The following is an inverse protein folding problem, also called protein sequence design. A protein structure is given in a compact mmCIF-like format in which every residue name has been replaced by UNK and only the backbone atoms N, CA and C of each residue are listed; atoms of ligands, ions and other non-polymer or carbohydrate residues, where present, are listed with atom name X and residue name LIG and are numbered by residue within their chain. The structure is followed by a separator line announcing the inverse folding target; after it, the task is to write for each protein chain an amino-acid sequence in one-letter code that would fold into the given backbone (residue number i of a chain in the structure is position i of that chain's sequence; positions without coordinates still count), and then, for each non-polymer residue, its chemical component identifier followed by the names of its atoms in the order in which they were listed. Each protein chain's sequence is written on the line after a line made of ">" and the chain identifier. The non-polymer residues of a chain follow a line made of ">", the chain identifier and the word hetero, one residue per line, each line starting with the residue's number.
data_IF_973393531381
#
_entry.id   IF_973393531381
#
_cell.length_a   1.000
_cell.length_b   1.000
_cell.length_c   1.000
_cell.angle_alpha   90.00
_cell.angle_beta   90.00
_cell.angle_gamma   90.00
#
_symmetry.space_group_name_H-M   'P 1'
#
loop_
_entity.id
_entity.type
_entity.pdbx_description
1 polymer ?
#
# COMPACT_ATOMS: atom_id res chain seq x y z
N UNK A 1 -39.52 63.27 -11.13
CA UNK A 1 -39.86 63.11 -12.41
C UNK A 1 -38.79 61.64 -12.40
N UNK A 2 -39.14 60.62 -13.02
CA UNK A 2 -38.84 58.93 -12.93
C UNK A 2 -38.45 58.91 -14.02
N UNK A 3 -36.93 58.44 -13.91
CA UNK A 3 -36.07 57.78 -15.25
C UNK A 3 -35.82 56.36 -15.27
N UNK A 4 -36.89 55.61 -15.44
CA UNK A 4 -36.47 53.69 -15.24
C UNK A 4 -36.15 53.42 -16.83
N UNK A 5 -34.58 53.22 -16.85
CA UNK A 5 -34.21 52.66 -18.04
C UNK A 5 -33.62 51.21 -18.14
N UNK A 6 -34.61 49.97 -18.92
CA UNK A 6 -34.16 48.89 -19.21
C UNK A 6 -33.49 47.77 -19.30
N UNK A 7 -33.43 46.64 -19.62
CA UNK A 7 -32.45 45.58 -20.22
C UNK A 7 -33.04 45.25 -21.14
N UNK A 8 -31.29 45.02 -22.02
CA UNK A 8 -31.70 44.44 -23.19
C UNK A 8 -31.40 43.26 -23.71
N UNK A 9 -32.60 42.42 -24.09
CA UNK A 9 -32.14 41.17 -24.87
C UNK A 9 -32.62 41.11 -25.78
N UNK A 10 -32.32 39.99 -26.62
CA UNK A 10 -32.60 39.61 -28.02
C UNK A 10 -31.24 39.96 -29.32
N UNK A 11 -31.37 39.60 -30.36
CA UNK A 11 -31.91 38.09 -30.80
C UNK A 11 -31.07 36.92 -31.28
N UNK A 12 -31.20 35.65 -31.36
CA UNK A 12 -30.53 34.54 -32.03
C UNK A 12 -30.24 34.69 -33.69
N UNK A 13 -29.38 33.39 -33.75
CA UNK A 13 -29.31 33.71 -35.64
C UNK A 13 -28.96 34.48 -36.26
N UNK A 14 -27.49 33.80 -36.62
CA UNK A 14 -27.05 33.84 -38.08
C UNK A 14 -25.96 32.21 -38.37
N UNK A 15 -26.58 32.02 -39.41
CA UNK A 15 -25.63 30.54 -39.42
C UNK A 15 -25.09 30.89 -41.05
N UNK A 16 -23.66 30.76 -40.69
CA UNK A 16 -22.79 30.68 -41.98
C UNK A 16 -21.40 30.17 -41.92
N UNK A 17 -21.50 28.70 -42.48
CA UNK A 17 -20.26 28.24 -42.77
C UNK A 17 -18.93 29.29 -43.54
N UNK A 18 -17.82 28.63 -42.36
CA UNK A 18 -16.16 28.60 -42.93
C UNK A 18 -15.20 27.29 -42.54
N UNK A 19 -15.17 26.80 -43.84
CA UNK A 19 -14.16 25.57 -43.63
C UNK A 19 -13.30 26.16 -43.70
N UNK A 20 -12.35 25.71 -43.00
CA UNK A 20 -10.93 25.52 -43.44
C UNK A 20 -9.86 24.91 -42.55
N UNK A 21 -9.38 23.45 -42.85
CA UNK A 21 -8.04 23.45 -42.15
C UNK A 21 -7.85 22.63 -41.11
N UNK A 22 -8.48 21.12 -40.64
CA UNK A 22 -7.45 20.64 -39.61
C UNK A 22 -6.73 19.58 -40.03
N UNK A 23 -5.24 20.20 -40.06
CA UNK A 23 -3.85 19.60 -40.64
C UNK A 23 -3.98 17.74 -39.74
N UNK A 24 -4.17 16.97 -40.57
CA UNK A 24 -3.73 16.01 -39.99
C UNK A 24 -2.62 15.44 -39.44
N UNK A 25 -2.18 15.34 -38.18
CA UNK A 25 -0.81 14.63 -37.87
C UNK A 25 -1.14 13.12 -38.05
N UNK A 26 -0.17 12.83 -38.66
CA UNK A 26 -0.27 11.50 -38.94
C UNK A 26 0.31 10.52 -37.52
N UNK A 27 -0.81 9.31 -37.47
CA UNK A 27 -0.28 9.12 -35.71
C UNK A 27 0.90 8.38 -35.55
N UNK A 28 1.01 8.91 -34.36
CA UNK A 28 2.64 8.80 -33.90
C UNK A 28 2.56 6.98 -33.39
N UNK A 29 3.43 5.82 -33.39
CA UNK A 29 2.95 4.60 -33.34
C UNK A 29 3.35 4.67 -31.66
N UNK A 30 2.54 3.60 -31.48
CA UNK A 30 2.40 3.45 -29.78
C UNK A 30 3.49 2.64 -29.54
N UNK A 31 3.80 3.08 -27.41
CA UNK A 31 4.65 2.43 -27.22
C UNK A 31 5.10 1.04 -28.09
N UNK A 32 4.25 0.11 -27.73
CA UNK A 32 3.70 -1.05 -28.02
C UNK A 32 4.59 -1.20 -29.57
N UNK A 33 4.13 -0.26 -30.43
CA UNK A 33 4.69 -0.26 -31.84
C UNK A 33 5.95 -0.47 -32.03
N UNK A 34 6.58 0.68 -31.05
CA UNK A 34 7.84 1.07 -31.08
C UNK A 34 8.24 -0.54 -30.33
N UNK A 35 8.04 -0.73 -29.42
CA UNK A 35 8.92 -1.91 -28.83
C UNK A 35 8.69 -3.29 -29.88
N UNK A 36 8.05 -3.30 -30.56
CA UNK A 36 7.48 -4.74 -31.78
C UNK A 36 8.83 -4.64 -32.60
N UNK A 37 9.02 -3.13 -33.07
CA UNK A 37 10.22 -2.83 -33.95
C UNK A 37 11.29 -3.00 -33.30
N UNK A 38 11.87 -3.31 -32.42
CA UNK A 38 13.04 -3.81 -31.68
C UNK A 38 13.41 -5.59 -31.87
N UNK A 39 12.16 -6.15 -32.54
CA UNK A 39 12.00 -7.86 -32.37
C UNK A 39 11.88 -8.26 -33.95
N UNK A 40 13.07 -7.81 -34.77
CA UNK A 40 12.22 -8.12 -36.30
C UNK A 40 12.24 -9.59 -36.88
N UNK A 41 12.85 -10.19 -36.15
CA UNK A 41 12.59 -11.86 -36.12
C UNK A 41 11.54 -12.83 -35.76
N UNK A 42 10.05 -12.20 -34.94
CA UNK A 42 9.11 -12.75 -34.74
C UNK A 42 8.15 -13.27 -35.28
N UNK A 43 8.06 -12.93 -36.78
CA UNK A 43 7.91 -13.22 -38.07
C UNK A 43 8.22 -14.70 -38.37
N UNK A 44 9.49 -14.74 -38.13
CA UNK A 44 10.44 -16.37 -38.77
C UNK A 44 10.42 -17.57 -37.40
N UNK A 45 9.30 -17.61 -36.11
CA UNK A 45 8.73 -18.40 -35.71
C UNK A 45 7.97 -19.39 -36.45
N UNK A 46 7.93 -20.22 -37.68
CA UNK A 46 7.46 -21.13 -37.98
C UNK A 46 6.71 -22.22 -37.07
N UNK A 47 5.62 -22.03 -37.04
CA UNK A 47 5.24 -23.56 -36.06
C UNK A 47 4.59 -24.17 -36.89
N UNK A 48 5.54 -25.38 -37.29
CA UNK A 48 5.68 -26.62 -37.55
C UNK A 48 4.20 -27.43 -37.78
N UNK A 49 3.28 -27.27 -38.30
CA UNK A 49 2.30 -28.05 -38.56
C UNK A 49 2.42 -28.90 -38.85
N UNK A 50 2.74 -30.09 -38.75
CA UNK A 50 3.29 -31.30 -39.39
C UNK A 50 1.84 -32.39 -39.49
N UNK A 51 1.24 -33.12 -40.20
CA UNK A 51 0.23 -33.77 -40.04
C UNK A 51 -0.18 -35.10 -39.41
N UNK A 52 -1.00 -35.46 -38.78
CA UNK A 52 -1.15 -36.75 -37.99
C UNK A 52 -1.23 -37.99 -38.41
N UNK A 53 -0.32 -38.40 -38.08
CA UNK A 53 -0.92 -40.15 -37.74
C UNK A 53 -0.19 -40.69 -36.56
N UNK A 54 -0.85 -42.11 -35.70
CA UNK A 54 -0.51 -42.30 -34.79
C UNK A 54 0.11 -42.61 -33.74
N UNK A 55 0.31 -42.41 -32.60
CA UNK A 55 1.26 -43.25 -31.53
C UNK A 55 2.32 -42.40 -31.32
N UNK A 56 2.36 -41.56 -30.99
CA UNK A 56 3.60 -40.86 -29.84
C UNK A 56 2.59 -40.63 -28.87
N UNK A 57 3.16 -41.10 -27.37
CA UNK A 57 1.99 -40.58 -26.51
C UNK A 57 2.82 -39.02 -26.29
N UNK A 58 1.86 -38.13 -26.20
CA UNK A 58 2.13 -36.82 -26.20
C UNK A 58 2.28 -37.12 -24.77
N UNK A 59 3.59 -36.83 -23.92
CA UNK A 59 3.88 -36.33 -22.85
C UNK A 59 3.49 -35.04 -22.90
N UNK A 60 2.12 -34.62 -22.39
CA UNK A 60 1.78 -33.04 -21.61
C UNK A 60 2.47 -32.98 -21.13
N UNK A 61 3.26 -31.81 -21.59
CA UNK A 61 4.62 -30.74 -20.89
C UNK A 61 3.65 -29.76 -20.46
N UNK A 62 2.71 -30.01 -19.33
CA UNK A 62 2.03 -28.28 -18.95
C UNK A 62 0.85 -29.20 -17.98
N UNK A 63 1.37 -29.82 -16.70
CA UNK A 63 0.45 -29.69 -15.06
C UNK A 63 1.19 -30.86 -14.49
N UNK A 64 2.39 -30.05 -14.26
CA UNK A 64 3.31 -30.54 -12.88
C UNK A 64 4.19 -30.12 -13.01
N UNK A 65 4.53 -28.31 -12.45
CA UNK A 65 5.67 -27.65 -11.97
C UNK A 65 5.96 -28.32 -10.34
N UNK A 66 6.77 -28.90 -10.15
CA UNK A 66 6.59 -29.16 -8.73
C UNK A 66 7.04 -27.63 -8.09
N UNK A 67 5.79 -27.50 -6.81
CA UNK A 67 6.04 -25.92 -6.41
C UNK A 67 7.51 -26.21 -5.51
N UNK A 68 8.71 -25.32 -5.66
CA UNK A 68 9.38 -25.62 -4.76
C UNK A 68 9.26 -24.12 -3.73
N UNK A 69 8.66 -25.33 -2.32
CA UNK A 69 8.78 -24.42 -1.44
C UNK A 69 10.26 -23.98 -1.43
N UNK A 70 9.89 -22.37 -0.86
CA UNK A 70 11.26 -21.28 -0.45
C UNK A 70 11.05 -21.46 1.04
N UNK A 71 12.41 -22.88 1.23
CA UNK A 71 13.07 -23.14 2.41
C UNK A 71 14.25 -22.46 2.19
N UNK A 72 14.73 -21.91 3.41
CA UNK A 72 14.47 -21.61 4.42
C UNK A 72 13.38 -20.53 4.54
N UNK A 73 12.21 -20.31 5.34
CA UNK A 73 11.45 -18.92 5.40
C UNK A 73 11.97 -18.79 6.67
N UNK A 74 12.22 -17.07 6.40
CA UNK A 74 13.01 -16.34 7.76
C UNK A 74 12.30 -16.30 8.87
N UNK A 75 11.15 -16.86 8.85
CA UNK A 75 9.93 -16.62 10.10
C UNK A 75 10.09 -18.06 10.66
N UNK A 76 10.39 -18.85 9.97
CA UNK A 76 10.84 -20.51 10.55
C UNK A 76 11.90 -20.60 11.43
N UNK A 77 12.96 -19.92 10.80
CA UNK A 77 14.65 -19.87 10.92
C UNK A 77 15.15 -19.11 12.33
N UNK A 78 14.27 -20.32 13.28
CA UNK A 78 15.02 -19.85 14.90
C UNK A 78 16.45 -19.83 14.71
N UNK A 79 17.24 -20.38 13.76
CA UNK A 79 18.93 -20.43 14.11
C UNK A 79 19.19 -18.69 13.32
N UNK A 80 18.80 -17.78 14.41
CA UNK A 80 19.19 -16.48 14.05
C UNK A 80 20.86 -16.03 14.59
N UNK A 81 21.74 -17.14 14.81
CA UNK A 81 23.12 -17.49 14.94
C UNK A 81 23.47 -17.22 13.75
N UNK A 82 22.99 -17.59 12.55
CA UNK A 82 24.27 -17.14 11.11
C UNK A 82 23.62 -15.77 10.41
N UNK A 83 24.36 -15.21 11.38
CA UNK A 83 24.43 -13.73 10.40
C UNK A 83 25.14 -13.54 9.64
N UNK A 84 24.42 -13.44 8.13
CA UNK A 84 25.48 -13.38 7.08
C UNK A 84 26.02 -12.17 6.73
N UNK A 85 26.97 -11.49 6.29
CA UNK A 85 27.64 -10.33 6.81
C UNK A 85 28.60 -10.15 5.43
N UNK A 86 28.25 -8.99 5.12
CA UNK A 86 29.06 -8.92 3.63
C UNK A 86 30.00 -7.82 4.07
N UNK A 87 31.33 -7.42 3.27
CA UNK A 87 31.80 -6.95 3.36
C UNK A 87 31.68 -5.74 2.18
N UNK A 88 31.51 -4.30 3.62
CA UNK A 88 30.94 -2.89 2.80
C UNK A 88 32.50 -2.26 2.75
N UNK A 89 32.57 -1.35 3.00
CA UNK A 89 34.03 -0.52 2.90
C UNK A 89 34.82 -0.66 3.92
N UNK A 90 36.16 -0.38 3.74
CA UNK A 90 37.30 -0.68 4.09
C UNK A 90 37.36 -1.31 6.20
N UNK A 91 36.80 -0.81 6.43
CA UNK A 91 35.96 -1.39 7.73
C UNK A 91 34.31 -1.43 8.00
N UNK A 92 34.16 -1.88 7.30
CA UNK A 92 32.22 -1.48 7.44
C UNK A 92 32.18 -3.63 7.23
N UNK A 93 31.03 -4.00 8.13
CA UNK A 93 30.52 -5.24 7.52
C UNK A 93 28.91 -4.84 8.01
N UNK A 94 28.38 -4.96 7.09
CA UNK A 94 27.06 -4.74 6.66
C UNK A 94 26.19 -6.47 6.83
N UNK A 95 25.04 -6.54 8.04
CA UNK A 95 24.46 -7.54 7.88
C UNK A 95 23.74 -7.44 6.47
N UNK A 96 23.86 -8.89 5.98
CA UNK A 96 23.03 -9.15 4.75
C UNK A 96 21.38 -9.55 4.54
N UNK A 97 21.11 -10.21 5.95
CA UNK A 97 19.74 -10.56 6.40
C UNK A 97 19.19 -9.18 6.57
N UNK A 98 17.44 -10.01 6.45
CA UNK A 98 16.52 -8.58 6.68
C UNK A 98 16.77 -8.16 8.33
N UNK A 99 16.33 -7.18 8.44
CA UNK A 99 15.83 -6.40 9.76
C UNK A 99 15.02 -7.04 10.84
N UNK A 100 15.31 -6.46 12.08
CA UNK A 100 13.89 -6.96 12.85
C UNK A 100 12.69 -6.40 11.95
N UNK A 101 12.97 -4.39 11.83
CA UNK A 101 11.79 -3.92 11.83
C UNK A 101 11.28 -4.38 9.84
N UNK A 102 11.86 -4.78 9.26
CA UNK A 102 11.85 -5.53 7.73
C UNK A 102 10.51 -6.67 7.82
N UNK A 103 11.04 -7.74 8.88
CA UNK A 103 10.75 -8.88 9.06
C UNK A 103 8.97 -8.60 10.16
N UNK A 104 9.13 -7.92 10.90
CA UNK A 104 8.35 -7.81 11.90
C UNK A 104 8.02 -6.18 12.00
N UNK A 105 7.07 -5.61 10.97
CA UNK A 105 6.30 -4.81 10.47
C UNK A 105 5.76 -3.17 11.66
N UNK A 106 5.40 -4.57 12.68
CA UNK A 106 5.14 -3.56 13.76
C UNK A 106 6.02 -3.52 14.90
N UNK A 107 7.39 -3.38 14.73
CA UNK A 107 8.82 -3.00 15.10
C UNK A 107 9.55 -2.17 14.52
N UNK A 108 8.91 -1.66 13.31
CA UNK A 108 9.28 -0.86 12.69
C UNK A 108 9.11 0.70 13.63
N UNK A 109 10.23 1.43 13.77
CA UNK A 109 10.42 2.84 14.61
C UNK A 109 9.50 3.56 13.67
N UNK A 110 8.45 4.24 14.25
CA UNK A 110 7.69 5.66 13.49
C UNK A 110 8.17 6.45 14.70
N UNK A 111 7.95 8.00 13.83
CA UNK A 111 8.11 9.45 14.44
C UNK A 111 6.77 10.13 14.07
N UNK A 112 6.23 10.33 14.79
CA UNK A 112 4.70 10.88 14.53
C UNK A 112 4.45 12.52 14.88
N UNK A 113 3.88 13.48 14.00
CA UNK A 113 3.94 14.41 14.03
C UNK A 113 2.53 15.04 13.87
N UNK A 114 1.04 14.91 14.35
CA UNK A 114 0.01 14.86 13.86
C UNK A 114 -0.32 16.45 14.03
N UNK A 115 -0.65 17.12 12.59
CA UNK A 115 -1.37 18.55 12.55
C UNK A 115 -2.29 18.97 13.86
N UNK A 116 -2.10 19.86 14.78
CA UNK A 116 -3.28 20.73 15.55
C UNK A 116 -4.40 21.20 15.29
N UNK A 117 -4.09 21.43 14.14
CA UNK A 117 -5.38 22.73 13.88
C UNK A 117 -6.47 22.23 13.67
N UNK A 118 -7.02 21.00 13.67
CA UNK A 118 -8.37 20.35 13.57
C UNK A 118 -8.98 19.72 15.00
N UNK A 119 -8.26 19.75 16.27
CA UNK A 119 -8.79 18.99 17.24
C UNK A 119 -9.12 17.91 16.93
N UNK A 120 -8.10 16.89 16.28
CA UNK A 120 -8.00 15.48 15.80
C UNK A 120 -8.56 14.65 17.18
N UNK A 121 -8.95 13.36 16.35
CA UNK A 121 -9.52 12.48 17.75
C UNK A 121 -9.04 10.97 17.81
N UNK A 122 -8.72 10.59 18.91
CA UNK A 122 -7.81 9.35 18.55
C UNK A 122 -8.12 8.42 17.18
N UNK A 123 -9.24 8.18 16.95
CA UNK A 123 -9.08 7.84 15.65
C UNK A 123 -8.20 7.99 14.51
N UNK A 124 -8.35 9.45 14.49
CA UNK A 124 -8.26 10.28 13.29
C UNK A 124 -6.03 10.63 13.20
N UNK A 125 -5.49 10.12 14.86
CA UNK A 125 -4.57 10.23 15.45
C UNK A 125 -3.48 9.00 14.95
N UNK A 126 -5.13 7.73 15.14
CA UNK A 126 -4.52 5.89 14.97
C UNK A 126 -4.29 5.95 13.29
N UNK A 127 -5.00 6.57 12.83
CA UNK A 127 -4.85 6.69 11.26
C UNK A 127 -3.88 7.24 10.61
N UNK A 128 -3.50 8.43 11.47
CA UNK A 128 -2.49 8.85 11.01
C UNK A 128 -0.72 8.29 11.31
N UNK A 129 -0.83 7.20 12.39
CA UNK A 129 0.39 6.54 12.49
C UNK A 129 0.60 5.67 12.13
N UNK A 130 -0.47 5.20 11.40
CA UNK A 130 -0.57 3.91 10.44
C UNK A 130 -0.54 4.19 9.22
N UNK A 131 -0.07 5.82 8.60
CA UNK A 131 0.07 6.02 7.33
C UNK A 131 1.57 5.40 7.15
N UNK A 132 1.64 4.69 5.52
CA UNK A 132 3.24 4.15 5.30
C UNK A 132 3.73 2.90 6.12
N UNK A 133 2.88 2.50 7.31
CA UNK A 133 3.13 1.08 7.80
C UNK A 133 2.68 -0.08 7.47
N UNK A 134 1.79 -0.25 6.00
CA UNK A 134 1.30 -0.96 5.32
C UNK A 134 0.05 -2.00 6.88
N UNK A 135 -0.52 -1.27 7.67
CA UNK A 135 -1.23 -1.54 8.62
C UNK A 135 -2.61 -0.69 7.94
N UNK A 136 -3.99 -1.13 8.42
CA UNK A 136 -4.90 0.06 8.49
C UNK A 136 -5.48 -0.56 9.46
N UNK A 137 -6.40 0.94 10.47
CA UNK A 137 -6.96 0.64 11.32
C UNK A 137 -8.36 -0.33 11.01
N UNK A 138 -9.10 -1.09 12.18
CA UNK A 138 -10.48 -1.75 11.92
C UNK A 138 -11.33 -1.21 12.14
N UNK A 139 -12.49 -1.17 11.96
CA UNK A 139 -13.42 -0.86 12.26
C UNK A 139 -14.01 -1.12 13.48
N UNK A 140 -14.52 -0.10 14.24
CA UNK A 140 -14.99 -0.10 16.06
C UNK A 140 -15.58 -1.43 15.86
N UNK A 141 -15.64 -2.35 16.57
CA UNK A 141 -16.41 -4.01 16.90
C UNK A 141 -17.08 -3.83 17.89
N UNK A 142 -16.74 -2.99 18.69
CA UNK A 142 -18.13 -2.36 19.94
C UNK A 142 -18.15 -1.12 20.52
N UNK A 143 -18.66 -0.98 21.82
CA UNK A 143 -19.02 0.45 22.18
C UNK A 143 -17.58 0.93 23.37
N UNK A 144 -16.61 0.32 23.36
CA UNK A 144 -15.40 0.66 23.87
C UNK A 144 -14.77 1.10 23.17
N UNK A 145 -14.27 0.68 21.78
CA UNK A 145 -13.62 0.90 20.67
C UNK A 145 -14.19 2.16 19.88
N UNK A 146 -15.64 2.33 20.35
CA UNK A 146 -16.69 3.50 19.64
C UNK A 146 -15.93 4.64 20.42
N UNK A 147 -16.18 4.47 21.57
CA UNK A 147 -15.17 5.56 22.96
C UNK A 147 -14.49 5.78 22.73
N UNK A 148 -13.45 4.79 22.60
CA UNK A 148 -12.12 5.45 22.02
C UNK A 148 -11.81 6.46 21.55
N UNK A 149 -12.56 5.46 20.35
CA UNK A 149 -12.10 6.57 18.94
C UNK A 149 -12.23 7.85 18.79
N UNK A 150 -13.73 7.91 19.22
CA UNK A 150 -14.38 9.46 19.36
C UNK A 150 -13.46 10.32 20.46
N UNK A 151 -13.00 9.88 21.06
CA UNK A 151 -12.16 11.25 21.98
C UNK A 151 -11.54 12.13 21.26
N UNK A 152 -11.03 12.78 22.43
CA UNK A 152 -10.22 13.95 21.43
C UNK A 152 -8.54 13.72 21.38
N UNK A 153 -7.89 13.91 20.51
CA UNK A 153 -6.35 13.35 20.28
C UNK A 153 -5.86 14.21 22.07
N UNK A 154 -5.01 13.71 22.90
CA UNK A 154 -4.40 14.38 24.09
C UNK A 154 -3.11 14.88 23.29
N UNK A 155 -3.05 16.44 23.90
CA UNK A 155 -2.01 16.80 23.67
C UNK A 155 -0.24 16.28 23.41
N UNK A 156 -0.74 15.57 24.27
CA UNK A 156 0.77 14.80 24.35
C UNK A 156 1.06 14.13 23.38
N UNK A 157 0.17 13.83 22.60
CA UNK A 157 0.17 12.41 21.27
C UNK A 157 -0.01 13.11 20.10
N UNK A 158 0.36 14.53 20.28
CA UNK A 158 0.16 15.18 18.86
C UNK A 158 1.87 15.16 17.97
N UNK A 159 2.75 15.03 18.83
CA UNK A 159 4.20 14.35 18.62
C UNK A 159 4.68 13.24 19.42
N UNK A 160 4.58 12.09 18.79
CA UNK A 160 5.39 10.57 19.53
C UNK A 160 6.60 10.81 18.93
N UNK A 161 7.51 10.47 19.72
CA UNK A 161 9.01 10.28 19.49
C UNK A 161 9.61 8.66 19.02
N UNK A 162 10.82 8.35 18.36
CA UNK A 162 10.85 7.27 17.81
C UNK A 162 10.33 6.56 18.81
N UNK A 163 9.93 5.58 18.50
CA UNK A 163 9.21 4.50 19.41
C UNK A 163 8.82 3.24 18.43
N UNK A 164 9.05 1.71 19.07
CA UNK A 164 8.41 0.59 17.91
C UNK A 164 6.53 1.17 17.44
N UNK A 165 6.17 0.94 16.22
CA UNK A 165 5.17 1.15 15.64
C UNK A 165 3.89 0.30 16.88
N UNK A 166 4.45 -1.01 17.66
CA UNK A 166 3.28 -1.30 18.34
C UNK A 166 3.44 -0.49 19.76
N UNK A 167 4.28 0.18 20.04
CA UNK A 167 4.39 0.62 21.22
C UNK A 167 3.82 2.41 21.22
N UNK A 168 4.03 2.66 20.00
CA UNK A 168 2.99 4.14 19.23
C UNK A 168 1.13 3.81 19.90
N UNK A 169 1.12 2.56 19.58
CA UNK A 169 -0.73 2.25 19.14
C UNK A 169 -1.06 1.91 20.65
N UNK A 170 -0.17 1.36 21.12
CA UNK A 170 -0.34 1.04 22.87
C UNK A 170 -0.25 2.68 23.57
N UNK A 171 0.14 3.32 23.36
CA UNK A 171 0.43 4.57 23.97
C UNK A 171 -0.88 5.26 23.77
N UNK A 172 -1.25 5.20 22.22
CA UNK A 172 -2.70 6.35 21.91
C UNK A 172 -3.63 5.47 22.33
N UNK A 173 -4.02 4.07 22.50
CA UNK A 173 -5.55 3.83 22.73
C UNK A 173 -5.48 3.75 24.57
N UNK A 174 -3.81 3.79 25.32
CA UNK A 174 -3.86 3.70 27.07
C UNK A 174 -3.99 2.20 27.68
N UNK A 175 -3.34 2.22 28.21
CA UNK A 175 -3.54 0.95 29.16
C UNK A 175 -4.70 0.00 29.49
N UNK A 176 -5.99 0.40 29.23
CA UNK A 176 -6.95 -0.27 29.04
C UNK A 176 -7.61 -0.90 27.64
N UNK A 177 -6.56 -0.58 26.88
CA UNK A 177 -6.65 -1.62 25.53
C UNK A 177 -6.01 -2.40 25.30
N UNK A 178 -5.73 -3.47 24.71
CA UNK A 178 -4.76 -4.23 24.04
C UNK A 178 -4.88 -3.98 22.52
N UNK A 179 -3.48 -4.04 22.10
CA UNK A 179 -3.37 -3.74 20.41
C UNK A 179 -3.37 -5.46 19.73
N UNK A 180 -4.21 -5.77 19.04
CA UNK A 180 -4.81 -6.93 18.01
C UNK A 180 -4.24 -6.98 16.56
N UNK A 181 -2.88 -7.11 16.10
CA UNK A 181 -2.92 -7.07 14.71
C UNK A 181 -3.40 -8.65 14.38
N UNK A 182 -4.21 -8.48 13.09
CA UNK A 182 -4.09 -9.06 11.80
C UNK A 182 -2.86 -9.09 11.17
N UNK A 183 -2.42 -10.03 10.82
CA UNK A 183 -1.14 -10.57 9.90
C UNK A 183 -1.01 -10.12 8.70
N UNK A 184 -2.52 -11.12 8.54
CA UNK A 184 -3.17 -11.22 7.17
C UNK A 184 -3.73 -10.44 6.28
N UNK A 185 -4.99 -9.70 7.35
CA UNK A 185 -5.41 -8.55 6.73
C UNK A 185 -4.79 -7.61 6.95
N UNK A 186 -3.19 -7.05 7.60
CA UNK A 186 -2.90 -5.92 7.74
C UNK A 186 -3.87 -4.99 8.49
N UNK A 187 -4.30 -5.89 9.30
CA UNK A 187 -5.78 -4.66 10.29
C UNK A 187 -4.98 -4.41 11.72
N UNK A 188 -5.34 -3.63 12.18
CA UNK A 188 -4.70 -2.84 14.15
C UNK A 188 -6.70 -2.82 14.34
N UNK A 189 -6.52 -3.91 15.63
CA UNK A 189 -7.97 -3.76 16.45
C UNK A 189 -7.26 -3.17 17.85
N UNK A 190 -8.26 -3.23 18.33
CA UNK A 190 -8.52 -3.03 19.95
C UNK A 190 -9.25 -3.75 20.88
N UNK A 191 -8.92 -4.21 21.77
CA UNK A 191 -10.00 -4.90 22.96
C UNK A 191 -9.62 -4.35 24.37
N UNK A 192 -10.90 -4.77 25.16
CA UNK A 192 -10.69 -3.53 26.53
C UNK A 192 -9.74 -5.22 27.62
N UNK A 193 -8.86 -4.83 28.07
CA UNK A 193 -8.00 -5.62 29.02
C UNK A 193 -8.47 -5.62 30.06
N UNK A 194 -8.85 -7.68 30.23
CA UNK A 194 -9.33 -7.47 31.82
C UNK A 194 -8.20 -6.96 32.94
N UNK A 195 -8.71 -5.95 33.33
CA UNK A 195 -8.07 -5.13 34.24
C UNK A 195 -8.36 -6.12 35.77
N UNK A 196 -8.96 -7.05 36.03
CA UNK A 196 -8.45 -7.60 36.98
C UNK A 196 -7.36 -9.14 37.01
N UNK A 197 -7.00 -8.73 35.94
CA UNK A 197 -5.41 -9.77 35.87
C UNK A 197 -4.31 -8.96 35.95
N UNK A 198 -4.12 -7.73 35.49
CA UNK A 198 -3.36 -6.55 35.53
C UNK A 198 -2.90 -6.84 37.12
N UNK A 199 -1.67 -7.33 37.83
CA UNK A 199 -1.57 -7.00 39.04
C UNK A 199 -0.40 -6.11 39.59
N UNK A 200 -0.21 -5.40 40.39
CA UNK A 200 0.94 -4.43 40.72
C UNK A 200 2.08 -3.83 40.03
#
# INVERSE_FOLDING_TARGET
>A
MHAFKKPRLVPLAFLVALIAGCAHQPPQPSESEQLAAEYPHADQMTVASTRLTPSSKVVAVGLDQPRHDVEPDVYRDRDISRIEVMRGDRYALVSANATLQQRNLLEQTVRVSIPASMNPTVEDGLRYILQHTGYSLCRPQGEPQRLLYSRPLPAAHFRLGPMPLREALQVMASRAFEVQADPIARTICYQVRDQRLVGE
#
